data_IF_085118110063
#
_entry.id   IF_085118110063
#
_cell.length_a   1.000
_cell.length_b   1.000
_cell.length_c   1.000
_cell.angle_alpha   90.00
_cell.angle_beta   90.00
_cell.angle_gamma   90.00
#
_symmetry.space_group_name_H-M   'P 1'
#
loop_
_entity.id
_entity.type
_entity.pdbx_description
1 polymer ?
#
# COMPACT_ATOMS: atom_id res chain seq x y z
N UNK A 1 33.18 15.26 25.99
CA UNK A 1 31.99 15.26 25.04
C UNK A 1 31.55 13.79 23.86
N UNK A 2 30.98 13.25 24.43
CA UNK A 2 30.37 11.62 24.14
C UNK A 2 29.64 12.21 22.07
N UNK A 3 30.38 12.32 21.35
CA UNK A 3 29.50 12.06 19.92
C UNK A 3 28.37 11.32 19.78
N UNK A 4 26.94 11.49 20.20
CA UNK A 4 25.65 10.37 20.05
C UNK A 4 25.95 10.37 18.45
N UNK A 5 26.62 9.19 17.67
CA UNK A 5 26.58 8.73 16.49
C UNK A 5 24.35 8.39 16.77
N UNK A 6 24.23 9.16 15.86
CA UNK A 6 22.92 8.69 15.42
C UNK A 6 22.58 7.42 15.01
N UNK A 7 22.04 6.36 15.83
CA UNK A 7 21.37 5.08 15.69
C UNK A 7 21.28 4.58 14.46
N UNK A 8 22.10 3.72 13.45
CA UNK A 8 20.99 3.44 11.96
C UNK A 8 20.12 2.14 11.89
N UNK A 9 19.55 2.23 13.23
CA UNK A 9 18.20 1.89 13.56
C UNK A 9 17.12 2.42 13.86
N UNK A 10 15.67 2.87 13.12
CA UNK A 10 14.66 3.37 13.21
C UNK A 10 13.83 1.98 14.39
N UNK A 11 13.44 3.01 15.50
CA UNK A 11 12.60 1.48 16.40
C UNK A 11 11.43 1.39 15.56
N UNK A 12 10.85 -0.11 15.41
CA UNK A 12 9.99 -0.41 15.56
C UNK A 12 9.07 0.74 16.10
N UNK A 13 7.59 1.06 15.39
CA UNK A 13 6.65 1.43 15.73
C UNK A 13 6.39 0.78 16.37
N UNK A 14 5.77 -0.02 17.38
CA UNK A 14 5.35 -0.52 18.34
C UNK A 14 3.63 -0.68 17.75
N UNK A 15 2.96 -0.13 17.12
CA UNK A 15 1.28 -0.49 16.46
C UNK A 15 1.44 -2.00 16.02
N UNK A 16 0.34 -2.09 16.62
CA UNK A 16 0.07 -3.65 15.80
C UNK A 16 -0.76 -3.13 14.82
N UNK A 17 -0.90 -4.09 13.71
CA UNK A 17 -1.22 -4.51 12.49
C UNK A 17 -2.79 -4.40 12.60
N UNK A 18 -3.57 -3.53 12.88
CA UNK A 18 -5.37 -3.02 13.38
C UNK A 18 -6.09 -3.03 12.14
N UNK A 19 -5.67 -2.92 11.09
CA UNK A 19 -6.41 -3.25 9.58
C UNK A 19 -5.62 -3.31 8.98
N UNK A 20 -6.17 -4.10 7.64
CA UNK A 20 -5.61 -4.43 6.13
C UNK A 20 -6.43 -4.47 5.13
N UNK A 21 -6.19 -3.75 4.13
CA UNK A 21 -6.65 -3.68 2.87
C UNK A 21 -6.32 -4.91 2.05
N UNK A 22 -6.93 -5.15 1.29
CA UNK A 22 -7.02 -6.08 -0.08
C UNK A 22 -7.35 -5.68 -0.98
N UNK A 23 -7.00 -5.80 -2.51
CA UNK A 23 -8.14 -5.99 -3.44
C UNK A 23 -8.20 -7.02 -4.33
N UNK A 24 -9.04 -7.45 -4.61
CA UNK A 24 -9.71 -8.75 -5.31
C UNK A 24 -10.23 -8.38 -6.57
N UNK A 25 -9.34 -7.99 -7.57
CA UNK A 25 -9.69 -8.42 -9.25
C UNK A 25 -10.44 -9.26 -9.15
N UNK A 26 -12.11 -8.65 -10.55
CA UNK A 26 -13.36 -9.20 -11.01
C UNK A 26 -12.38 -10.42 -11.79
N UNK A 27 -11.68 -10.94 -11.80
CA UNK A 27 -10.93 -11.74 -12.95
C UNK A 27 -10.48 -13.27 -12.16
N UNK A 28 -10.76 -12.98 -10.64
CA UNK A 28 -10.71 -13.84 -9.63
C UNK A 28 -11.88 -14.73 -9.65
N UNK A 29 -12.50 -14.03 -9.72
CA UNK A 29 -14.32 -14.99 -9.51
C UNK A 29 -14.90 -15.59 -10.43
N UNK A 30 -13.98 -15.47 -11.89
CA UNK A 30 -14.58 -15.52 -13.30
C UNK A 30 -13.94 -17.69 -12.95
N UNK A 31 -14.74 -18.32 -13.20
CA UNK A 31 -15.23 -19.94 -13.20
C UNK A 31 -13.30 -20.36 -14.22
N UNK A 32 -12.26 -20.54 -13.52
CA UNK A 32 -11.16 -21.06 -13.87
C UNK A 32 -11.10 -21.08 -15.72
N UNK A 33 -11.41 -20.74 -16.71
CA UNK A 33 -10.75 -21.37 -17.64
C UNK A 33 -9.78 -21.41 -18.26
N UNK A 34 -9.28 -22.55 -18.39
CA UNK A 34 -7.57 -23.00 -18.64
C UNK A 34 -6.28 -22.81 -17.68
N UNK A 35 -6.38 -21.57 -17.77
CA UNK A 35 -5.30 -20.51 -17.37
C UNK A 35 -4.54 -20.78 -16.08
N UNK A 36 -5.44 -20.93 -15.05
CA UNK A 36 -4.95 -21.38 -13.63
C UNK A 36 -5.35 -22.59 -12.97
N UNK A 37 -4.04 -23.19 -12.62
CA UNK A 37 -3.41 -24.26 -12.19
C UNK A 37 -4.66 -24.66 -10.37
N UNK A 38 -4.80 -23.03 -9.96
CA UNK A 38 -4.63 -22.92 -8.47
C UNK A 38 -5.76 -21.63 -8.64
N UNK A 39 -6.48 -21.16 -7.81
CA UNK A 39 -7.22 -20.21 -7.61
C UNK A 39 -6.44 -18.80 -6.98
N UNK A 40 -5.98 -17.76 -7.23
CA UNK A 40 -6.04 -16.61 -6.53
C UNK A 40 -6.46 -16.54 -5.03
N UNK A 41 -7.55 -16.77 -5.52
CA UNK A 41 -8.56 -16.71 -4.09
C UNK A 41 -7.76 -17.71 -2.82
N UNK A 42 -7.50 -18.34 -3.01
CA UNK A 42 -6.82 -19.24 -2.40
C UNK A 42 -6.07 -19.43 -1.64
N UNK A 43 -4.58 -18.32 -1.54
CA UNK A 43 -3.98 -17.84 -0.31
C UNK A 43 -4.44 -16.34 -0.23
N UNK A 44 -5.48 -15.55 -0.75
CA UNK A 44 -6.29 -14.89 0.32
C UNK A 44 -6.88 -15.47 1.21
N UNK A 45 -7.62 -16.37 1.06
CA UNK A 45 -8.30 -17.20 2.13
C UNK A 45 -7.41 -17.52 2.78
N UNK A 46 -6.59 -18.39 3.04
CA UNK A 46 -5.14 -18.98 3.57
C UNK A 46 -5.17 -17.86 4.65
N UNK A 47 -4.19 -16.55 4.16
CA UNK A 47 -4.37 -14.90 4.59
C UNK A 47 -5.63 -14.83 5.96
N UNK A 48 -6.92 -14.69 5.50
CA UNK A 48 -8.06 -14.50 5.79
C UNK A 48 -8.10 -15.46 7.40
N UNK A 49 -7.83 -16.64 6.95
CA UNK A 49 -7.74 -17.43 7.94
C UNK A 49 -6.55 -17.80 9.28
N UNK A 50 -5.95 -17.05 9.22
CA UNK A 50 -4.62 -17.30 10.05
C UNK A 50 -4.81 -15.53 10.70
N UNK A 51 -5.77 -14.71 10.10
CA UNK A 51 -5.26 -13.59 11.33
C UNK A 51 -6.19 -13.69 11.93
N UNK A 52 -5.73 -12.55 13.11
CA UNK A 52 -6.46 -12.92 14.55
C UNK A 52 -7.61 -12.09 14.51
N UNK A 53 -8.74 -12.18 15.86
CA UNK A 53 -9.95 -11.43 15.94
C UNK A 53 -9.99 -9.82 15.73
N UNK A 54 -8.97 -9.61 16.37
CA UNK A 54 -8.74 -7.49 16.42
C UNK A 54 -7.67 -7.26 15.07
N UNK A 55 -7.66 -7.96 14.00
CA UNK A 55 -7.40 -7.39 12.59
C UNK A 55 -8.85 -7.62 11.74
N UNK A 56 -9.11 -6.08 11.37
CA UNK A 56 -10.12 -5.70 10.20
C UNK A 56 -9.08 -6.18 8.79
N UNK A 57 -10.29 -6.38 7.95
CA UNK A 57 -9.70 -6.49 6.53
C UNK A 57 -10.74 -6.47 5.67
N UNK A 58 -10.29 -5.38 4.77
CA UNK A 58 -11.12 -4.37 3.88
C UNK A 58 -10.80 -5.69 2.47
N UNK A 59 -11.72 -5.64 2.10
CA UNK A 59 -11.59 -6.26 1.11
C UNK A 59 -12.12 -5.61 0.15
N UNK A 60 -11.69 -4.49 -1.16
CA UNK A 60 -12.24 -3.99 -2.41
C UNK A 60 -12.10 -4.77 -3.82
N UNK A 61 -13.57 -4.76 -4.05
CA UNK A 61 -14.00 -5.51 -5.02
C UNK A 61 -15.03 -4.65 -6.01
N UNK A 62 -15.50 -4.99 -7.46
CA UNK A 62 -15.95 -4.35 -8.51
C UNK A 62 -17.19 -4.57 -7.65
N UNK A 63 -18.15 -4.17 -7.88
CA UNK A 63 -20.07 -4.17 -7.71
C UNK A 63 -20.59 -4.84 -8.45
N UNK A 64 -20.49 -5.66 -9.67
CA UNK A 64 -21.08 -7.08 -10.20
C UNK A 64 -19.81 -8.21 -9.57
N UNK A 65 -18.71 -8.41 -9.17
CA UNK A 65 -18.30 -9.34 -8.08
C UNK A 65 -18.94 -9.39 -6.94
N UNK A 66 -19.73 -8.84 -5.96
CA UNK A 66 -19.86 -8.25 -4.87
C UNK A 66 -20.56 -9.80 -4.07
N UNK A 67 -21.42 -10.22 -5.10
CA UNK A 67 -22.40 -12.15 -4.65
C UNK A 67 -20.89 -12.86 -4.76
N UNK A 68 -20.33 -12.93 -5.52
CA UNK A 68 -19.40 -13.72 -5.61
C UNK A 68 -18.49 -13.96 -4.64
N UNK A 69 -18.20 -12.65 -4.05
CA UNK A 69 -16.89 -12.47 -2.78
C UNK A 69 -17.67 -12.65 -1.60
N UNK A 70 -19.30 -12.56 -1.64
CA UNK A 70 -20.07 -12.74 -0.56
C UNK A 70 -19.80 -13.85 -0.65
N UNK A 71 -20.20 -14.65 -1.22
CA UNK A 71 -20.29 -16.45 -1.16
C UNK A 71 -19.16 -17.52 -0.94
N UNK A 72 -17.95 -16.74 -1.69
CA UNK A 72 -16.50 -17.01 -1.20
C UNK A 72 -15.96 -16.93 0.06
N UNK A 73 -16.30 -15.54 0.56
CA UNK A 73 -16.51 -15.44 2.39
C UNK A 73 -16.90 -16.18 3.08
N UNK A 74 -18.33 -16.14 2.75
CA UNK A 74 -19.24 -17.44 3.80
C UNK A 74 -18.71 -18.54 3.61
N UNK A 75 -18.26 -19.42 2.72
CA UNK A 75 -17.56 -20.82 2.80
C UNK A 75 -16.52 -20.68 3.73
N UNK A 76 -15.78 -19.51 4.24
CA UNK A 76 -14.47 -19.81 4.88
C UNK A 76 -15.20 -19.16 6.03
N UNK A 77 -14.04 -20.07 7.23
CA UNK A 77 -14.91 -20.11 8.85
C UNK A 77 -13.59 -19.07 9.21
N UNK A 78 -13.58 -17.79 8.88
CA UNK A 78 -12.58 -16.48 9.31
C UNK A 78 -13.24 -16.21 10.82
N UNK A 79 -11.93 -15.77 11.52
CA UNK A 79 -12.00 -15.02 12.95
C UNK A 79 -11.94 -13.98 13.06
N UNK A 80 -11.57 -13.11 11.85
CA UNK A 80 -10.72 -11.16 12.15
C UNK A 80 -12.08 -10.91 11.68
N UNK A 81 -12.48 -9.92 11.72
CA UNK A 81 -13.80 -8.81 10.72
C UNK A 81 -13.16 -8.78 9.28
N UNK A 82 -14.33 -8.84 8.71
CA UNK A 82 -13.85 -8.62 7.31
C UNK A 82 -15.01 -8.17 6.66
N UNK A 83 -14.68 -6.85 6.10
CA UNK A 83 -15.96 -5.89 5.43
C UNK A 83 -14.98 -5.69 3.75
N UNK A 84 -16.68 -6.39 3.11
CA UNK A 84 -16.58 -6.08 1.61
C UNK A 84 -16.59 -4.09 1.16
N UNK A 85 -15.67 -3.94 0.65
CA UNK A 85 -15.55 -2.37 0.42
C UNK A 85 -16.33 -2.38 -1.14
N UNK A 86 -17.25 -1.97 -2.08
CA UNK A 86 -17.77 -1.79 -3.29
C UNK A 86 -17.25 -0.89 -3.63
N UNK A 87 -17.06 -1.12 -5.56
CA UNK A 87 -16.83 0.00 -6.39
C UNK A 87 -17.75 -0.26 -7.14
N UNK A 88 -17.98 0.97 -7.44
CA UNK A 88 -19.27 0.88 -8.53
C UNK A 88 -19.00 0.72 -9.80
N UNK A 89 -17.94 0.94 -10.33
CA UNK A 89 -18.00 0.82 -12.19
C UNK A 89 -16.94 -0.91 -11.68
N UNK A 90 -17.31 -1.48 -12.67
CA UNK A 90 -16.29 -2.41 -13.16
C UNK A 90 -15.22 -2.69 -13.80
N UNK A 91 -14.20 -3.20 -13.17
CA UNK A 91 -13.03 -2.88 -13.90
C UNK A 91 -11.77 -2.16 -12.72
N UNK A 92 -12.71 -1.47 -12.37
CA UNK A 92 -12.01 -0.57 -11.13
C UNK A 92 -11.15 -1.24 -10.21
N UNK A 93 -11.02 -2.77 -9.93
CA UNK A 93 -10.14 -3.04 -9.24
C UNK A 93 -9.20 -3.90 -10.26
N UNK A 94 -7.55 -3.69 -11.14
CA UNK A 94 -7.19 -3.99 -12.33
C UNK A 94 -6.60 -4.90 -11.75
N UNK A 95 -5.99 -5.49 -10.57
CA UNK A 95 -4.97 -5.96 -10.18
C UNK A 95 -4.77 -6.33 -8.66
N UNK A 96 -4.33 -7.17 -7.41
CA UNK A 96 -4.43 -7.42 -6.00
C UNK A 96 -3.64 -5.88 -5.68
N UNK A 97 -2.55 -5.36 -6.23
CA UNK A 97 -1.58 -5.06 -5.79
C UNK A 97 -2.01 -3.26 -5.32
N UNK A 98 -2.85 -3.04 -4.40
CA UNK A 98 -3.10 -2.33 -3.91
C UNK A 98 -2.95 -0.95 -3.29
N UNK A 99 -1.08 -1.77 -2.71
CA UNK A 99 0.04 -0.67 -2.09
C UNK A 99 0.05 0.19 -3.10
N UNK A 100 0.29 -0.08 -4.39
CA UNK A 100 1.20 0.75 -5.71
C UNK A 100 -0.08 1.86 -6.15
N UNK A 101 -1.33 1.71 -5.44
CA UNK A 101 -2.08 2.76 -6.45
C UNK A 101 -2.26 4.16 -5.53
N UNK A 102 -1.84 4.37 -4.09
CA UNK A 102 -1.71 5.88 -3.43
C UNK A 102 -0.75 5.74 -2.36
N UNK A 103 -0.22 6.52 -1.43
CA UNK A 103 0.16 6.65 -0.56
C UNK A 103 -0.27 7.26 0.25
N UNK A 104 -0.44 6.92 1.50
CA UNK A 104 -0.92 7.26 3.00
C UNK A 104 -0.01 8.48 3.55
N UNK A 105 -0.58 9.91 3.64
CA UNK A 105 0.04 10.74 3.84
C UNK A 105 -0.46 11.59 5.32
N UNK A 106 -0.15 12.00 6.33
CA UNK A 106 -0.53 12.74 7.21
C UNK A 106 -0.08 14.41 6.71
N UNK A 107 -1.48 15.10 6.94
CA UNK A 107 -1.37 16.44 6.59
C UNK A 107 -0.73 16.99 8.21
N UNK A 108 -0.20 18.26 8.45
CA UNK A 108 0.43 18.87 9.19
C UNK A 108 -0.95 19.74 10.28
N UNK A 109 -2.04 19.74 9.51
CA UNK A 109 -3.45 20.77 9.42
C UNK A 109 -4.31 19.36 9.73
N UNK A 110 -4.36 17.81 9.84
CA UNK A 110 -5.07 17.19 9.71
C UNK A 110 -5.17 16.18 10.47
N UNK A 111 -6.08 16.06 11.51
CA UNK A 111 -6.16 14.77 12.32
C UNK A 111 -6.37 13.31 11.98
N UNK A 112 -6.52 13.08 10.22
CA UNK A 112 -6.78 11.86 9.99
C UNK A 112 -5.90 11.93 8.91
N UNK A 113 -5.39 10.87 8.43
CA UNK A 113 -4.54 10.44 7.11
C UNK A 113 -5.10 10.54 5.85
N UNK A 114 -4.87 11.53 5.18
CA UNK A 114 -5.33 11.00 3.23
C UNK A 114 -4.58 10.25 2.78
N UNK A 115 -5.68 9.65 1.82
CA UNK A 115 -4.56 8.69 0.44
C UNK A 115 -4.53 9.53 -0.61
N UNK A 116 -3.45 9.56 -1.28
CA UNK A 116 -2.86 10.39 -2.15
C UNK A 116 -2.57 9.81 -3.61
N UNK A 117 -3.09 9.95 -4.67
CA UNK A 117 -2.88 8.78 -5.91
C UNK A 117 -2.33 9.89 -6.94
N UNK A 118 -1.91 9.16 -8.34
CA UNK A 118 -1.16 9.95 -9.50
C UNK A 118 -2.40 10.79 -10.33
N UNK A 119 -4.02 10.52 -10.05
CA UNK A 119 -4.97 11.00 -10.39
C UNK A 119 -6.35 10.48 -10.13
N UNK A 120 -7.38 10.51 -10.75
CA UNK A 120 -8.58 10.04 -10.04
C UNK A 120 -8.28 8.10 -9.41
N UNK A 121 -8.93 8.10 -9.00
CA UNK A 121 -8.99 6.24 -8.28
C UNK A 121 -10.09 6.59 -7.57
N UNK A 122 -10.88 5.64 -8.27
CA UNK A 122 -12.21 4.81 -7.38
C UNK A 122 -11.58 3.62 -6.51
N UNK A 123 -10.48 2.77 -6.06
CA UNK A 123 -9.58 2.13 -5.19
C UNK A 123 -9.57 3.38 -3.86
N UNK A 124 -8.81 4.53 -4.59
CA UNK A 124 -8.31 5.71 -2.99
C UNK A 124 -9.53 5.98 -2.60
N UNK A 125 -10.48 6.62 -3.58
CA UNK A 125 -11.99 7.22 -3.06
C UNK A 125 -12.93 5.94 -2.24
N UNK A 126 -13.12 4.98 -2.76
CA UNK A 126 -13.60 3.93 -1.77
C UNK A 126 -12.92 3.46 -0.87
N UNK A 127 -11.69 3.26 -0.21
CA UNK A 127 -11.06 2.85 0.79
C UNK A 127 -11.34 4.16 1.55
N UNK A 128 -10.64 5.61 1.17
CA UNK A 128 -10.76 6.70 2.11
C UNK A 128 -12.40 7.20 2.45
N UNK A 129 -13.38 6.77 1.92
CA UNK A 129 -14.60 6.66 2.12
C UNK A 129 -15.38 5.75 3.64
N UNK A 130 -14.47 4.73 3.52
CA UNK A 130 -14.85 3.78 4.34
C UNK A 130 -13.86 3.96 5.76
N UNK A 131 -12.93 4.43 5.48
CA UNK A 131 -11.46 4.64 6.73
C UNK A 131 -12.14 6.09 6.99
N UNK A 132 -12.81 7.01 6.78
CA UNK A 132 -12.91 8.24 7.17
C UNK A 132 -11.71 9.23 6.54
N UNK A 133 -10.95 8.75 5.78
CA UNK A 133 -9.93 9.80 5.20
C UNK A 133 -10.10 10.87 4.38
N UNK A 134 -9.52 11.86 3.92
CA UNK A 134 -9.29 12.60 2.66
C UNK A 134 -8.82 12.22 1.29
N UNK A 135 -9.35 12.04 0.40
CA UNK A 135 -8.24 11.83 -0.60
C UNK A 135 -7.44 12.79 -1.91
N UNK A 136 -6.29 13.03 -2.24
CA UNK A 136 -5.84 14.42 -2.60
C UNK A 136 -4.79 13.68 -4.14
N UNK A 137 -4.39 14.65 -5.07
CA UNK A 137 -3.76 14.03 -5.65
C UNK A 137 -2.23 14.43 -5.96
N UNK A 138 -1.41 14.03 -6.68
CA UNK A 138 -0.13 14.24 -6.31
C UNK A 138 0.86 13.56 -7.58
N UNK A 139 1.61 13.98 -8.01
CA UNK A 139 2.68 13.64 -9.12
C UNK A 139 3.51 12.79 -8.63
N UNK A 140 3.82 12.53 -7.36
CA UNK A 140 5.03 11.85 -6.70
C UNK A 140 4.41 10.18 -6.81
N UNK A 141 4.93 9.30 -7.73
CA UNK A 141 4.82 7.95 -7.86
C UNK A 141 5.74 7.09 -7.05
N UNK A 142 5.64 6.84 -6.07
CA UNK A 142 5.98 5.37 -5.37
C UNK A 142 5.43 3.84 -5.24
N UNK A 143 6.44 2.60 -5.65
CA UNK A 143 6.31 1.82 -5.32
C UNK A 143 5.80 1.29 -4.40
N UNK A 144 4.38 0.80 -3.30
CA UNK A 144 4.18 0.81 -2.62
C UNK A 144 4.91 -0.23 -1.65
N UNK A 145 5.31 -1.61 -2.54
CA UNK A 145 6.34 -2.48 -2.11
C UNK A 145 7.76 -1.59 -1.70
N UNK A 146 7.95 -0.92 -1.88
CA UNK A 146 9.36 -0.09 -1.77
C UNK A 146 9.26 1.27 -0.55
N UNK A 147 8.07 0.75 0.35
CA UNK A 147 8.03 1.91 1.22
C UNK A 147 7.71 1.40 2.67
N UNK A 148 7.83 1.87 3.54
CA UNK A 148 7.16 1.80 4.68
C UNK A 148 6.73 2.94 5.24
N UNK A 149 5.70 3.06 5.77
CA UNK A 149 4.99 4.60 6.43
C UNK A 149 4.83 4.37 7.82
N UNK A 150 5.66 4.74 8.50
CA UNK A 150 5.41 4.61 10.31
C UNK A 150 4.57 6.03 10.84
N UNK A 151 4.31 6.03 12.08
CA UNK A 151 3.70 7.20 12.05
C UNK A 151 4.34 8.62 12.29
N UNK A 152 5.77 8.24 12.45
CA UNK A 152 6.78 9.68 12.46
C UNK A 152 7.99 9.91 11.57
N UNK A 153 7.71 8.18 10.18
CA UNK A 153 8.91 8.54 9.51
C UNK A 153 8.45 8.08 7.88
N UNK A 154 9.01 7.78 7.08
CA UNK A 154 8.62 6.98 5.89
C UNK A 154 10.13 6.24 5.58
N UNK A 155 10.19 5.23 5.46
CA UNK A 155 11.28 4.22 4.67
C UNK A 155 11.10 4.01 3.17
N UNK A 156 11.89 4.60 2.27
CA UNK A 156 12.15 4.49 1.00
C UNK A 156 13.15 3.74 0.48
N UNK A 157 13.06 2.87 -0.47
CA UNK A 157 13.97 2.10 -1.16
C UNK A 157 15.20 2.81 -1.74
N UNK A 158 16.15 2.95 -1.72
CA UNK A 158 17.44 3.98 -2.30
C UNK A 158 17.01 4.28 -3.83
N UNK A 159 16.73 3.17 -4.68
CA UNK A 159 16.82 3.11 -6.14
C UNK A 159 14.97 4.09 -6.44
N UNK A 160 13.94 3.93 -5.83
CA UNK A 160 12.96 4.94 -5.78
C UNK A 160 13.47 6.52 -5.46
N UNK A 161 14.16 6.94 -4.70
CA UNK A 161 14.43 7.90 -4.16
C UNK A 161 15.75 8.53 -5.47
N UNK A 162 16.47 7.87 -5.89
CA UNK A 162 17.07 8.29 -7.15
C UNK A 162 16.04 8.17 -8.66
N UNK A 163 14.88 7.59 -8.67
CA UNK A 163 14.44 7.63 -10.07
C UNK A 163 14.74 6.80 -10.62
N UNK A 164 15.24 4.93 -10.44
CA UNK A 164 15.00 4.00 -10.91
C UNK A 164 16.14 4.26 -12.02
N UNK A 165 17.13 2.91 -12.29
CA UNK A 165 18.19 2.56 -13.49
C UNK A 165 18.22 3.87 -14.67
N UNK A 166 16.97 4.15 -15.24
CA UNK A 166 16.83 5.03 -16.27
C UNK A 166 17.17 6.51 -16.20
N UNK A 167 16.85 7.29 -14.89
CA UNK A 167 17.14 8.03 -14.19
C UNK A 167 18.89 8.13 -14.18
N UNK A 168 19.38 6.99 -13.69
CA UNK A 168 20.64 7.35 -12.98
C UNK A 168 21.72 7.49 -14.41
N UNK A 169 21.49 7.75 -15.61
CA UNK A 169 22.52 8.50 -16.81
C UNK A 169 22.02 9.84 -17.07
N UNK A 170 21.76 10.37 -16.05
CA UNK A 170 21.03 12.45 -16.20
C UNK A 170 21.40 12.81 -15.36
N UNK A 171 22.74 13.08 -14.95
CA UNK A 171 23.49 14.06 -14.39
C UNK A 171 23.16 13.83 -13.00
N UNK A 172 24.00 14.48 -11.68
CA UNK A 172 24.06 13.97 -10.29
C UNK A 172 23.36 15.21 -9.22
N UNK A 173 22.40 16.16 -10.71
CA UNK A 173 21.49 17.42 -9.57
C UNK A 173 19.79 17.03 -10.43
N UNK A 174 19.51 15.60 -10.61
CA UNK A 174 18.77 14.85 -10.38
C UNK A 174 18.14 14.26 -9.09
N UNK A 175 19.10 13.93 -8.63
CA UNK A 175 19.27 12.80 -7.04
C UNK A 175 18.31 13.98 -5.81
N UNK A 176 18.40 14.99 -6.03
CA UNK A 176 18.16 15.87 -4.65
C UNK A 176 16.74 16.32 -5.28
N UNK A 177 15.64 16.23 -6.35
CA UNK A 177 15.09 17.07 -7.19
C UNK A 177 13.97 16.02 -6.66
N UNK A 178 13.56 14.47 -6.83
CA UNK A 178 12.95 13.65 -6.36
C UNK A 178 12.67 13.12 -5.02
N UNK A 179 13.89 13.39 -4.32
CA UNK A 179 14.12 13.59 -2.82
C UNK A 179 13.04 14.13 -2.47
N UNK A 180 13.52 15.74 -2.99
CA UNK A 180 12.94 16.81 -1.96
C UNK A 180 11.26 16.58 -2.80
N UNK A 181 10.92 16.17 -3.78
CA UNK A 181 9.52 15.65 -4.09
C UNK A 181 8.65 15.06 -3.12
N UNK A 182 9.56 14.01 -2.91
CA UNK A 182 8.69 13.21 -1.85
C UNK A 182 9.11 13.35 -0.16
N UNK A 183 9.80 14.24 0.43
CA UNK A 183 9.92 14.74 1.04
C UNK A 183 8.85 16.06 1.35
N UNK A 184 8.49 16.65 -0.05
CA UNK A 184 7.71 17.32 0.04
C UNK A 184 6.17 16.91 0.29
N UNK A 185 6.12 15.36 0.27
CA UNK A 185 4.86 14.81 -0.01
C UNK A 185 3.75 14.99 1.26
N UNK A 186 5.30 14.32 2.13
CA UNK A 186 4.55 13.76 3.66
C UNK A 186 5.41 14.68 5.05
N UNK A 187 5.21 15.28 6.01
CA UNK A 187 5.57 16.34 6.85
C UNK A 187 6.35 14.97 7.70
N UNK A 188 6.75 13.87 7.52
CA UNK A 188 7.00 12.49 8.40
C UNK A 188 8.65 12.47 7.58
N UNK A 189 9.24 12.34 8.37
CA UNK A 189 10.88 12.29 7.61
C UNK A 189 11.36 11.27 6.95
N UNK A 190 11.95 11.63 5.85
CA UNK A 190 12.01 10.25 4.86
C UNK A 190 13.78 10.05 5.09
N UNK A 191 13.48 8.66 5.17
CA UNK A 191 15.03 7.53 5.69
C UNK A 191 15.21 6.99 4.26
N UNK A 192 15.79 6.90 3.88
CA UNK A 192 16.45 5.50 2.72
C UNK A 192 16.90 4.12 3.44
N UNK A 193 16.13 2.90 2.22
CA UNK A 193 16.40 1.87 3.09
C UNK A 193 17.31 1.21 1.62
N UNK A 194 18.70 -0.05 1.55
CA UNK A 194 18.82 -0.33 0.43
C UNK A 194 19.83 -0.94 1.53
N UNK A 195 20.78 -1.88 -0.06
CA UNK A 195 21.98 -1.94 0.10
C UNK A 195 23.37 -2.01 -0.19
N UNK A 196 24.38 -1.34 0.29
CA UNK A 196 25.41 -0.67 -0.77
C UNK A 196 26.12 -1.84 -1.53
N UNK A 197 26.42 -1.43 -2.37
CA UNK A 197 27.11 -2.27 -2.69
C UNK A 197 28.18 -3.23 -2.82
N UNK A 198 29.12 -2.50 -1.25
CA UNK A 198 30.13 -3.55 -0.26
C UNK A 198 29.22 -4.41 0.46
N UNK A 199 28.17 -4.44 0.70
CA UNK A 199 27.28 -5.26 1.43
C UNK A 199 27.05 -6.31 0.82
N UNK A 200 27.30 -6.88 -0.39
CA UNK A 200 26.90 -7.73 -1.51
C UNK A 200 27.39 -9.33 -2.30
N UNK A 201 28.85 -8.48 -1.67
CA UNK A 201 30.13 -9.43 -1.79
C UNK A 201 30.65 -9.84 -2.89
#
# INVERSE_FOLDING_TARGET
MTTDRPSPLIADCGGLIETIALSLPAAWFADAGIGFTVSPLAPIGNLLLTLPRNVAVLLLVDRPCLAAARSWLDRLAVKCQVDLVTLDEPGTVPHPWIQDMFHVRLRADALTPELVSSGESAISQGLAARLGFATAISDVILPGGNQLVGPDYRLVGHASLQGGAESARSAPATLSRRWLRIEALDPRAVFSFGYKPEDLG
#
